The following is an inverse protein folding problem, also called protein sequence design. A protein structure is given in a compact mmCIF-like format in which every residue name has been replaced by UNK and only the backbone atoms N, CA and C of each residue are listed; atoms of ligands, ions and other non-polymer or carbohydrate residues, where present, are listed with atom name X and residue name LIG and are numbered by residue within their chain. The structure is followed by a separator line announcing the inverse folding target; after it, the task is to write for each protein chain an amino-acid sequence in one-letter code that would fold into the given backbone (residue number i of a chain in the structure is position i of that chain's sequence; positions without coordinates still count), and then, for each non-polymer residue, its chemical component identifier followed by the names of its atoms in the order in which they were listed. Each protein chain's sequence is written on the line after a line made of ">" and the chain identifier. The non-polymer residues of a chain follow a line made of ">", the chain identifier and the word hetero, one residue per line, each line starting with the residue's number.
data_IF_251193695087
#
_entry.id   IF_251193695087
#
_cell.length_a   1.000
_cell.length_b   1.000
_cell.length_c   1.000
_cell.angle_alpha   90.00
_cell.angle_beta   90.00
_cell.angle_gamma   90.00
#
_symmetry.space_group_name_H-M   'P 1'
#
loop_
_entity.id
_entity.type
_entity.pdbx_description
1 polymer ?
#
# COMPACT_ATOMS: atom_id res chain seq x y z
N UNK A 1 -35.36 -38.43 56.52
CA UNK A 1 -34.72 -38.26 56.14
C UNK A 1 -33.75 -38.07 55.13
N UNK A 2 -34.44 -38.58 53.91
CA UNK A 2 -33.96 -38.73 52.52
C UNK A 2 -34.42 -37.16 51.42
N UNK A 3 -34.75 -36.21 52.14
CA UNK A 3 -35.67 -34.63 51.15
C UNK A 3 -34.55 -33.63 51.48
N UNK A 4 -33.75 -33.83 52.28
CA UNK A 4 -32.17 -32.84 52.71
C UNK A 4 -31.06 -32.55 51.93
N UNK A 5 -31.32 -33.85 51.56
CA UNK A 5 -29.77 -34.67 50.53
C UNK A 5 -29.89 -34.27 49.44
N UNK A 6 -31.16 -34.21 48.81
CA UNK A 6 -31.60 -34.08 47.43
C UNK A 6 -31.75 -32.62 47.11
N UNK A 7 -31.86 -31.49 48.06
CA UNK A 7 -32.03 -29.79 48.02
C UNK A 7 -30.54 -29.74 48.30
N UNK A 8 -29.69 -30.27 48.85
CA UNK A 8 -28.13 -29.62 48.61
C UNK A 8 -27.35 -30.37 47.20
N UNK A 9 -27.93 -31.38 47.22
CA UNK A 9 -27.28 -31.72 45.31
C UNK A 9 -27.74 -31.16 44.37
N UNK A 10 -28.71 -30.38 44.65
CA UNK A 10 -29.37 -29.13 43.55
C UNK A 10 -28.66 -28.09 43.84
N UNK A 11 -28.16 -27.37 45.26
CA UNK A 11 -27.51 -26.51 45.32
C UNK A 11 -25.87 -26.57 44.75
N UNK A 12 -25.61 -27.90 44.89
CA UNK A 12 -24.29 -27.73 44.34
C UNK A 12 -24.28 -27.88 42.65
N UNK A 13 -24.59 -28.40 42.32
CA UNK A 13 -24.85 -28.53 40.84
C UNK A 13 -25.37 -27.31 40.07
N UNK A 14 -26.35 -26.36 40.80
CA UNK A 14 -26.25 -25.11 40.31
C UNK A 14 -25.47 -24.00 40.45
N UNK A 15 -24.58 -24.17 41.93
CA UNK A 15 -23.25 -23.45 42.08
C UNK A 15 -22.66 -24.19 41.03
N UNK A 16 -21.76 -25.25 40.23
CA UNK A 16 -21.28 -25.17 39.40
C UNK A 16 -21.38 -25.13 38.25
N UNK A 17 -22.70 -25.04 37.83
CA UNK A 17 -23.80 -24.39 36.30
C UNK A 17 -22.81 -22.60 36.36
N UNK A 18 -23.30 -22.35 37.59
CA UNK A 18 -23.12 -20.90 37.55
C UNK A 18 -21.46 -20.65 37.49
N UNK A 19 -20.58 -21.54 37.92
CA UNK A 19 -18.99 -21.20 37.98
C UNK A 19 -19.09 -21.75 36.48
N UNK A 20 -19.46 -22.43 35.96
CA UNK A 20 -18.44 -22.64 34.39
C UNK A 20 -19.10 -21.40 33.57
N UNK A 21 -20.45 -20.82 33.64
CA UNK A 21 -20.94 -20.06 32.95
C UNK A 21 -19.78 -18.89 33.38
N UNK A 22 -19.73 -18.14 34.58
CA UNK A 22 -18.69 -17.27 34.35
C UNK A 22 -17.46 -17.76 34.04
N UNK A 23 -17.17 -18.63 34.35
CA UNK A 23 -15.23 -19.02 33.53
C UNK A 23 -15.40 -18.97 32.01
N UNK A 24 -16.79 -19.17 31.62
CA UNK A 24 -17.13 -19.08 30.38
C UNK A 24 -16.98 -17.73 29.50
N UNK A 25 -17.76 -16.96 30.17
CA UNK A 25 -17.68 -15.57 30.29
C UNK A 25 -16.58 -14.88 30.31
N UNK A 26 -16.09 -15.22 31.41
CA UNK A 26 -14.55 -14.51 31.94
C UNK A 26 -13.60 -14.92 30.34
N UNK A 27 -13.72 -16.33 30.43
CA UNK A 27 -12.78 -16.64 29.33
C UNK A 27 -12.60 -16.13 27.90
N UNK A 28 -14.45 -15.84 27.45
CA UNK A 28 -14.44 -14.94 26.54
C UNK A 28 -14.47 -13.93 26.35
N UNK A 29 -14.46 -13.38 27.40
CA UNK A 29 -13.86 -11.72 27.60
C UNK A 29 -12.60 -11.53 27.63
N UNK A 30 -11.48 -12.39 27.96
CA UNK A 30 -10.29 -12.28 27.94
C UNK A 30 -9.41 -12.90 26.96
N UNK A 31 -10.70 -13.58 26.03
CA UNK A 31 -10.20 -13.97 24.85
C UNK A 31 -9.07 -13.23 23.56
N UNK A 32 -7.79 -13.29 23.94
CA UNK A 32 -7.17 -11.83 23.27
C UNK A 32 -7.25 -12.03 21.85
N UNK A 33 -7.26 -13.29 21.61
CA UNK A 33 -6.76 -14.05 20.36
C UNK A 33 -7.97 -13.48 18.84
N UNK A 34 -8.86 -13.74 19.54
CA UNK A 34 -10.37 -12.68 18.89
C UNK A 34 -10.19 -10.96 18.24
N UNK A 35 -9.85 -10.49 19.78
CA UNK A 35 -9.53 -9.15 19.81
C UNK A 35 -8.30 -8.95 19.07
N UNK A 36 -7.20 -9.66 19.06
CA UNK A 36 -6.17 -9.52 18.80
C UNK A 36 -6.13 -9.74 17.06
N UNK A 37 -7.09 -10.03 16.23
CA UNK A 37 -7.33 -10.06 14.79
C UNK A 37 -8.09 -8.80 14.56
N UNK A 38 -8.75 -8.95 15.80
CA UNK A 38 -9.70 -7.55 15.08
C UNK A 38 -8.68 -6.51 16.25
N UNK A 39 -7.41 -6.39 16.37
CA UNK A 39 -6.43 -5.36 15.91
C UNK A 39 -6.43 -5.53 14.52
N UNK A 40 -7.06 -4.82 14.19
CA UNK A 40 -7.38 -4.36 12.87
C UNK A 40 -6.66 -4.45 11.70
N UNK A 41 -6.33 -5.54 10.79
CA UNK A 41 -6.04 -5.44 9.58
C UNK A 41 -7.43 -4.41 8.75
N UNK A 42 -7.06 -3.73 7.98
CA UNK A 42 -8.37 -2.81 7.50
C UNK A 42 -9.20 -4.17 6.80
N UNK A 43 -10.58 -4.05 6.34
CA UNK A 43 -11.24 -4.80 5.79
C UNK A 43 -11.11 -4.50 4.28
N UNK A 44 -11.02 -3.15 4.09
CA UNK A 44 -10.68 -2.06 2.62
C UNK A 44 -9.41 -1.41 2.66
N UNK A 45 -8.84 -1.47 2.06
CA UNK A 45 -7.10 -0.96 1.89
C UNK A 45 -7.05 0.02 0.88
N UNK A 46 -7.46 1.24 1.55
CA UNK A 46 -7.55 2.54 1.21
C UNK A 46 -5.88 2.95 0.71
N UNK A 47 -5.85 2.89 -0.95
CA UNK A 47 -4.68 3.35 -1.40
C UNK A 47 -4.50 4.61 -1.83
N UNK A 48 -3.48 5.72 -2.15
CA UNK A 48 -3.07 6.60 -2.73
C UNK A 48 -1.97 6.79 -3.51
N UNK A 49 -2.43 7.34 -4.83
CA UNK A 49 -1.38 7.59 -6.00
C UNK A 49 -1.54 9.36 -5.77
N UNK A 50 -0.21 9.98 -5.61
CA UNK A 50 0.39 10.96 -5.64
C UNK A 50 1.39 11.54 -6.07
N UNK A 51 1.92 12.61 -7.58
CA UNK A 51 2.70 12.93 -8.28
C UNK A 51 3.06 14.23 -7.18
N UNK A 52 4.09 14.35 -6.61
CA UNK A 52 4.64 15.36 -5.52
C UNK A 52 5.37 16.30 -6.47
N UNK A 53 5.67 16.97 -7.57
CA UNK A 53 6.36 17.17 -8.45
C UNK A 53 7.52 17.73 -7.54
N UNK A 54 8.29 16.66 -7.20
CA UNK A 54 9.89 16.92 -6.93
C UNK A 54 9.55 17.86 -5.35
N UNK A 55 8.29 17.58 -4.68
CA UNK A 55 8.17 18.55 -3.32
C UNK A 55 7.61 19.72 -3.70
N UNK A 56 7.92 20.69 -4.44
CA UNK A 56 7.62 21.69 -4.92
C UNK A 56 5.60 22.14 -5.44
N UNK A 57 5.34 22.99 -4.97
CA UNK A 57 4.16 23.15 -4.82
C UNK A 57 3.62 24.12 -6.04
N UNK A 58 2.39 24.58 -6.16
CA UNK A 58 2.03 25.57 -7.08
C UNK A 58 2.71 26.72 -6.67
N UNK A 59 3.13 26.70 -5.76
CA UNK A 59 3.63 28.08 -4.93
C UNK A 59 4.85 28.33 -5.51
N UNK A 60 5.57 27.50 -6.11
CA UNK A 60 6.79 27.19 -6.42
C UNK A 60 7.83 27.01 -5.16
N UNK A 61 7.36 26.42 -4.33
CA UNK A 61 7.70 26.09 -2.74
C UNK A 61 7.72 24.42 -2.83
N UNK A 62 9.23 24.18 -2.53
CA UNK A 62 9.77 23.11 -1.69
C UNK A 62 9.37 22.77 -0.88
N UNK A 63 8.50 21.68 -0.29
CA UNK A 63 7.81 21.26 1.48
C UNK A 63 7.53 19.89 1.03
N UNK A 64 8.15 19.02 1.69
CA UNK A 64 7.80 17.77 2.25
C UNK A 64 6.79 17.76 3.15
N UNK A 65 7.09 18.06 4.05
CA UNK A 65 5.92 18.44 5.23
C UNK A 65 4.80 19.08 4.76
N UNK A 66 4.50 19.48 3.70
CA UNK A 66 3.22 19.58 3.11
C UNK A 66 2.82 18.51 2.35
N UNK A 67 3.60 17.77 1.56
CA UNK A 67 2.83 16.58 0.96
C UNK A 67 2.65 15.81 2.07
N UNK A 68 3.30 15.75 3.09
CA UNK A 68 3.13 14.52 4.28
C UNK A 68 1.78 14.65 4.94
N UNK A 69 1.55 16.36 5.40
CA UNK A 69 0.51 16.42 5.98
C UNK A 69 -0.48 15.97 4.68
N UNK A 70 -1.11 16.41 3.41
CA UNK A 70 -1.93 15.76 2.29
C UNK A 70 -1.97 14.48 3.04
N UNK A 71 -0.73 13.77 2.92
CA UNK A 71 -0.82 12.04 2.85
C UNK A 71 -1.31 11.73 4.23
N UNK A 72 -0.96 12.28 5.28
CA UNK A 72 -1.64 12.07 6.53
C UNK A 72 -3.54 11.82 6.67
N UNK A 73 -3.51 13.37 6.54
CA UNK A 73 -5.43 14.28 6.62
C UNK A 73 -6.11 12.82 5.76
N UNK A 74 -5.54 11.91 4.30
CA UNK A 74 -6.02 11.07 3.39
C UNK A 74 -6.11 9.49 4.34
N UNK A 75 -4.62 9.39 5.32
CA UNK A 75 -5.04 8.68 5.77
C UNK A 75 -4.93 7.13 5.25
N UNK A 76 -3.98 7.30 3.77
CA UNK A 76 -3.71 5.78 3.14
C UNK A 76 -3.05 4.61 3.93
N UNK A 77 -3.21 3.30 3.52
CA UNK A 77 -2.44 2.48 3.85
C UNK A 77 -1.37 2.03 2.97
N UNK A 78 -1.44 2.31 1.99
CA UNK A 78 -0.41 2.13 0.85
C UNK A 78 -0.59 3.13 -0.09
N UNK A 79 0.81 4.17 -0.66
CA UNK A 79 0.46 5.34 -1.26
C UNK A 79 1.81 5.03 -2.61
N UNK A 80 1.60 5.52 -3.65
CA UNK A 80 2.65 5.72 -4.68
C UNK A 80 2.41 7.15 -4.71
N UNK A 81 3.95 7.35 -5.09
CA UNK A 81 4.35 8.57 -5.20
C UNK A 81 5.61 8.37 -6.47
N UNK A 82 4.73 9.16 -7.36
CA UNK A 82 5.82 10.08 -8.33
C UNK A 82 6.25 11.03 -8.41
N UNK A 83 7.40 11.61 -9.52
CA UNK A 83 8.47 12.62 -9.37
C UNK A 83 9.53 12.67 -8.16
N UNK A 84 9.77 11.47 -7.47
CA UNK A 84 10.55 11.77 -6.01
C UNK A 84 12.00 11.79 -6.50
N UNK A 85 12.45 13.05 -5.65
CA UNK A 85 13.74 12.89 -5.94
C UNK A 85 14.69 12.43 -4.27
N UNK A 86 15.56 11.52 -5.04
CA UNK A 86 16.95 10.84 -3.94
C UNK A 86 18.31 11.82 -4.26
N UNK A 87 18.35 12.53 -3.53
CA UNK A 87 20.05 13.19 -3.03
C UNK A 87 20.45 14.35 -4.26
N UNK A 88 19.09 14.54 -5.36
CA UNK A 88 19.47 15.59 -5.96
C UNK A 88 19.63 17.01 -5.57
N UNK A 89 20.57 18.15 -6.75
CA UNK A 89 20.87 18.86 -6.46
C UNK A 89 19.48 19.91 -6.02
N UNK A 90 18.52 19.59 -7.08
CA UNK A 90 17.28 21.03 -7.12
C UNK A 90 16.83 20.90 -5.80
N UNK A 91 16.71 19.80 -5.20
CA UNK A 91 15.82 19.54 -3.43
C UNK A 91 17.10 19.34 -2.60
N UNK A 92 18.19 20.35 -2.62
CA UNK A 92 19.61 20.11 -1.36
C UNK A 92 19.50 18.89 -0.70
N UNK A 93 19.78 17.97 -1.70
CA UNK A 93 20.19 16.62 -1.56
C UNK A 93 19.52 15.67 -0.60
N UNK A 94 18.28 16.13 -0.49
CA UNK A 94 17.29 15.13 -0.03
C UNK A 94 16.99 13.34 -0.13
N UNK A 95 16.94 12.98 0.41
CA UNK A 95 16.32 12.05 0.15
C UNK A 95 14.50 12.14 0.52
N UNK A 96 13.77 12.42 -0.53
CA UNK A 96 12.12 12.50 -0.17
C UNK A 96 11.37 11.44 0.30
N UNK A 97 11.52 10.25 -0.34
CA UNK A 97 10.90 9.26 -0.10
C UNK A 97 11.41 8.79 1.33
N UNK A 98 12.34 8.36 2.29
CA UNK A 98 12.69 8.66 3.64
C UNK A 98 12.29 9.63 4.70
N UNK A 99 12.04 10.93 3.90
CA UNK A 99 11.52 11.67 4.64
C UNK A 99 10.24 12.34 4.99
N UNK A 100 9.72 11.90 3.69
CA UNK A 100 8.04 11.50 3.90
C UNK A 100 7.19 10.58 4.64
N UNK A 101 8.43 9.33 4.59
CA UNK A 101 7.45 7.92 5.54
C UNK A 101 8.39 8.37 6.54
N UNK A 102 9.33 8.69 6.98
CA UNK A 102 9.49 8.97 8.31
C UNK A 102 8.12 10.21 9.58
N UNK A 103 7.87 11.15 8.51
CA UNK A 103 6.92 11.81 9.00
C UNK A 103 5.79 11.42 9.54
N UNK A 104 5.53 10.17 8.35
CA UNK A 104 4.49 9.35 8.28
C UNK A 104 4.17 8.11 9.42
N UNK A 105 5.53 7.70 9.56
CA UNK A 105 5.58 6.52 10.61
C UNK A 105 5.67 5.06 9.90
N UNK A 106 5.66 5.41 8.35
CA UNK A 106 5.62 4.33 7.34
C UNK A 106 6.53 3.27 6.78
N UNK A 107 7.03 2.75 6.57
CA UNK A 107 7.93 2.04 5.76
C UNK A 107 7.98 2.54 4.43
N UNK A 108 9.06 2.03 3.67
CA UNK A 108 9.35 2.91 1.79
C UNK A 108 10.41 2.28 1.56
N UNK A 109 10.25 1.95 0.45
CA UNK A 109 11.22 2.30 -1.35
C UNK A 109 11.05 3.07 -2.18
N UNK A 110 12.11 3.02 -2.71
CA UNK A 110 12.64 3.90 -4.05
C UNK A 110 13.22 3.70 -4.64
N UNK A 111 12.03 3.55 -6.06
CA UNK A 111 12.78 3.10 -7.77
C UNK A 111 13.71 4.39 -8.32
N UNK A 112 14.82 3.93 -8.22
CA UNK A 112 16.06 4.65 -9.20
C UNK A 112 15.74 4.80 -10.73
N UNK A 113 14.63 5.63 -11.51
CA UNK A 113 14.65 5.42 -12.78
C UNK A 113 15.62 6.43 -13.37
N UNK A 114 16.01 7.39 -13.33
CA UNK A 114 16.87 8.09 -14.15
C UNK A 114 17.63 9.04 -12.52
N UNK A 115 19.09 8.87 -13.78
CA UNK A 115 20.11 9.42 -12.66
C UNK A 115 19.98 11.35 -13.21
N UNK A 116 19.76 11.74 -12.02
CA UNK A 116 19.36 13.53 -12.30
C UNK A 116 20.49 14.25 -11.00
N UNK A 117 20.93 15.62 -11.84
CA UNK A 117 21.49 16.40 -10.40
C UNK A 117 22.33 16.01 -9.72
N UNK A 118 22.91 14.75 -9.76
CA UNK A 118 23.94 14.04 -8.96
C UNK A 118 23.11 13.14 -8.05
N UNK A 119 22.24 13.05 -8.32
CA UNK A 119 21.00 11.77 -7.70
C UNK A 119 20.36 11.09 -8.31
N UNK A 120 19.49 10.97 -7.77
CA UNK A 120 18.22 9.79 -8.43
C UNK A 120 16.76 10.38 -8.84
N UNK A 121 15.94 10.58 -9.42
CA UNK A 121 14.92 10.61 -10.11
C UNK A 121 13.74 9.56 -9.71
N UNK A 122 12.53 9.39 -9.47
CA UNK A 122 11.87 8.01 -9.96
C UNK A 122 10.43 7.75 -9.14
N UNK A 123 9.92 7.45 -8.94
CA UNK A 123 8.72 6.39 -8.14
C UNK A 123 8.93 6.27 -6.57
N UNK A 124 8.62 5.93 -5.74
CA UNK A 124 8.44 5.56 -4.37
C UNK A 124 7.48 5.10 -4.08
N UNK A 125 7.15 3.79 -2.88
CA UNK A 125 6.22 3.27 -2.23
C UNK A 125 6.59 3.92 -0.86
N UNK A 126 5.37 4.27 -0.07
CA UNK A 126 5.38 4.07 1.41
C UNK A 126 3.89 3.13 1.90
N UNK A 127 3.98 2.55 2.95
CA UNK A 127 3.72 1.15 3.57
C UNK A 127 3.51 1.59 4.36
N UNK A 128 1.96 0.97 5.63
CA UNK A 128 1.81 0.96 6.76
C UNK A 128 1.89 -0.40 7.28
N UNK A 129 2.61 -1.51 6.32
CA UNK A 129 2.69 -2.65 6.46
C UNK A 129 4.37 -2.58 5.69
N UNK A 130 4.86 -3.99 6.40
CA UNK A 130 6.24 -4.37 6.16
C UNK A 130 5.92 -4.76 5.01
N UNK A 131 7.10 -3.93 3.90
CA UNK A 131 7.63 -4.34 3.02
C UNK A 131 8.34 -5.48 2.78
N UNK A 132 7.81 -6.87 1.73
CA UNK A 132 8.73 -8.53 2.10
C UNK A 132 9.86 -8.43 1.12
N UNK A 133 9.40 -7.73 0.07
CA UNK A 133 9.86 -7.38 -1.54
C UNK A 133 9.90 -6.04 -1.79
N UNK A 134 10.64 -5.68 -2.99
CA UNK A 134 11.02 -4.58 -3.49
C UNK A 134 11.79 -5.02 -4.44
N UNK A 135 11.19 -4.84 -5.96
CA UNK A 135 12.06 -4.68 -7.69
C UNK A 135 11.56 -3.70 -8.03
N UNK A 136 12.79 -2.69 -8.96
CA UNK A 136 12.26 -1.78 -9.91
C UNK A 136 12.55 -2.59 -11.34
N UNK A 137 11.65 -1.82 -12.00
CA UNK A 137 12.23 -2.27 -13.86
C UNK A 137 11.74 -1.31 -14.28
N UNK A 138 12.78 -0.82 -15.29
CA UNK A 138 12.64 0.70 -16.19
C UNK A 138 12.61 -0.25 -17.94
N UNK A 139 11.07 0.61 -18.19
CA UNK A 139 10.36 0.30 -19.41
C UNK A 139 11.45 0.39 -20.65
N UNK A 140 11.20 -0.51 -21.44
CA UNK A 140 12.58 -0.64 -22.40
C UNK A 140 12.09 0.52 -23.85
N UNK A 141 10.99 0.91 -23.37
CA UNK A 141 11.07 2.29 -24.81
C UNK A 141 11.52 3.31 -24.20
N UNK A 142 12.16 4.12 -25.14
CA UNK A 142 13.34 5.07 -24.69
C UNK A 142 13.36 6.42 -25.28
N UNK A 143 12.23 7.07 -26.11
CA UNK A 143 12.43 7.95 -26.88
C UNK A 143 11.96 9.21 -26.01
N UNK A 144 11.64 9.23 -24.86
CA UNK A 144 11.74 10.24 -23.74
C UNK A 144 13.63 10.34 -22.90
N UNK A 145 13.88 11.47 -22.97
CA UNK A 145 14.98 11.55 -22.11
C UNK A 145 14.59 11.66 -20.48
N UNK A 146 12.71 11.31 -20.42
CA UNK A 146 12.93 10.83 -18.79
C UNK A 146 12.26 9.46 -19.01
N UNK A 147 13.28 8.50 -18.02
CA UNK A 147 13.16 7.03 -18.19
C UNK A 147 11.82 7.11 -17.06
N UNK A 148 11.30 5.98 -17.47
CA UNK A 148 9.84 5.46 -16.85
C UNK A 148 10.48 4.41 -16.20
N UNK A 149 9.29 3.85 -15.01
CA UNK A 149 9.49 2.17 -15.09
C UNK A 149 8.44 2.22 -14.02
N UNK A 150 8.19 0.70 -13.29
CA UNK A 150 7.61 0.03 -12.33
C UNK A 150 8.11 -0.19 -10.81
N UNK A 151 8.20 -0.20 -10.10
CA UNK A 151 8.79 -0.08 -8.34
C UNK A 151 7.18 -1.30 -8.55
N UNK A 152 7.73 -2.62 -8.21
CA UNK A 152 7.08 -3.72 -7.56
C UNK A 152 7.16 -4.24 -6.02
N UNK A 153 6.17 -3.79 -5.09
CA UNK A 153 6.48 -4.18 -4.01
C UNK A 153 5.73 -5.59 -3.52
N UNK A 154 6.12 -6.28 -2.74
CA UNK A 154 4.86 -7.59 -1.85
C UNK A 154 4.55 -7.02 -0.34
N UNK A 155 3.77 -6.51 -0.14
CA UNK A 155 3.60 -6.27 1.52
C UNK A 155 2.85 -7.16 2.15
N UNK A 156 2.60 -6.88 3.20
CA UNK A 156 1.79 -7.91 4.04
C UNK A 156 1.04 -7.35 4.99
N UNK A 157 -0.38 -7.70 4.59
CA UNK A 157 -1.83 -7.43 5.16
C UNK A 157 -2.23 -8.71 5.82
N UNK A 158 -2.25 -8.68 7.24
CA UNK A 158 -2.54 -10.06 7.63
C UNK A 158 -1.91 -10.97 7.25
N UNK A 159 -2.02 -12.09 7.35
CA UNK A 159 -2.15 -13.63 6.86
C UNK A 159 -2.14 -12.96 5.03
N UNK A 160 -2.11 -12.39 4.18
CA UNK A 160 -2.33 -12.12 2.90
C UNK A 160 -0.81 -11.53 2.30
N UNK A 161 -0.46 -12.00 1.41
CA UNK A 161 0.36 -11.10 0.60
C UNK A 161 -0.18 -10.16 -0.76
N UNK A 162 0.46 -8.84 -0.78
CA UNK A 162 -0.39 -8.00 -1.78
C UNK A 162 0.77 -7.52 -2.56
N UNK A 163 0.40 -7.74 -4.12
CA UNK A 163 1.41 -7.34 -4.66
C UNK A 163 0.73 -5.80 -5.23
N UNK A 164 1.64 -4.92 -4.78
CA UNK A 164 1.33 -3.49 -5.30
C UNK A 164 2.43 -2.57 -6.34
N UNK A 165 1.98 -2.28 -7.15
CA UNK A 165 3.35 -2.03 -8.48
C UNK A 165 2.87 -0.17 -8.38
N UNK A 166 3.69 0.49 -8.60
CA UNK A 166 4.08 1.90 -8.78
C UNK A 166 4.26 2.13 -9.95
N UNK A 167 3.70 3.30 -11.01
CA UNK A 167 4.48 3.31 -12.15
C UNK A 167 4.24 4.91 -12.28
N UNK A 168 4.99 5.74 -12.96
CA UNK A 168 4.79 6.58 -13.97
C UNK A 168 5.00 6.48 -15.55
N UNK A 169 3.57 6.70 -16.58
CA UNK A 169 3.54 6.26 -17.34
C UNK A 169 3.80 7.86 -18.26
N UNK A 170 4.45 7.77 -19.39
CA UNK A 170 5.06 8.86 -20.46
C UNK A 170 3.83 9.32 -20.97
N UNK A 171 3.41 10.92 -21.07
CA UNK A 171 2.40 11.78 -21.38
C UNK A 171 2.07 11.49 -22.89
N UNK A 172 2.92 11.35 -23.97
CA UNK A 172 3.36 10.46 -25.08
C UNK A 172 2.05 9.31 -25.29
N UNK A 173 1.18 9.75 -26.01
CA UNK A 173 0.62 8.30 -26.24
C UNK A 173 0.87 6.64 -26.98
N UNK A 174 1.90 7.23 -27.55
CA UNK A 174 3.07 5.94 -28.40
C UNK A 174 3.70 5.70 -27.05
N UNK A 175 4.09 6.18 -26.40
CA UNK A 175 5.26 5.75 -25.13
C UNK A 175 4.11 5.16 -24.52
N UNK A 176 3.34 6.15 -23.87
CA UNK A 176 2.59 5.51 -22.56
C UNK A 176 2.06 3.67 -22.87
N UNK A 177 1.28 3.84 -24.40
CA UNK A 177 0.90 2.36 -24.52
C UNK A 177 1.65 1.71 -24.68
N UNK A 178 2.98 1.53 -25.36
CA UNK A 178 3.89 0.45 -24.93
C UNK A 178 4.07 0.33 -23.60
N UNK A 179 4.52 1.24 -22.73
CA UNK A 179 5.18 1.29 -21.51
C UNK A 179 3.72 0.14 -20.53
N UNK A 180 2.33 0.56 -20.77
CA UNK A 180 1.20 -0.16 -20.35
C UNK A 180 1.21 -1.22 -20.35
N UNK A 181 1.63 -1.83 -22.10
CA UNK A 181 1.66 -3.46 -22.12
C UNK A 181 2.54 -3.97 -21.45
N UNK A 182 3.84 -3.36 -21.14
CA UNK A 182 4.68 -4.01 -20.73
C UNK A 182 4.64 -4.39 -19.57
N UNK A 183 4.17 -3.28 -19.06
CA UNK A 183 3.20 -3.56 -17.33
C UNK A 183 2.75 -4.69 -17.02
N UNK A 184 1.63 -4.92 -17.90
CA UNK A 184 0.76 -5.93 -18.24
C UNK A 184 1.97 -6.75 -18.07
N UNK A 185 2.29 -7.04 -18.93
CA UNK A 185 3.40 -8.58 -18.66
C UNK A 185 4.56 -8.67 -17.73
N UNK A 186 4.45 -7.72 -17.42
CA UNK A 186 5.22 -7.98 -15.60
C UNK A 186 4.38 -8.37 -14.60
N UNK A 187 3.31 -7.79 -15.07
CA UNK A 187 1.97 -8.34 -13.53
C UNK A 187 1.79 -10.01 -13.81
N UNK A 188 1.47 -10.13 -15.07
CA UNK A 188 1.24 -11.33 -15.26
C UNK A 188 2.08 -12.07 -15.44
N UNK A 189 3.84 -11.92 -15.75
CA UNK A 189 4.32 -13.05 -15.30
C UNK A 189 5.04 -13.05 -14.07
N UNK A 190 4.25 -12.44 -13.42
CA UNK A 190 4.51 -12.25 -11.42
C UNK A 190 3.32 -13.59 -10.83
N UNK A 191 2.39 -13.35 -11.62
CA UNK A 191 0.81 -14.23 -11.43
C UNK A 191 -0.04 -13.38 -10.85
N UNK A 192 -1.30 -13.80 -10.62
CA UNK A 192 -2.45 -12.81 -10.39
C UNK A 192 -3.39 -13.55 -9.29
N UNK A 193 -2.42 -14.70 -8.47
CA UNK A 193 -3.44 -15.83 -7.55
C UNK A 193 -3.25 -14.86 -6.44
N UNK A 194 -2.39 -14.20 -5.75
CA UNK A 194 -2.28 -12.80 -4.46
C UNK A 194 -2.82 -11.83 -5.29
N UNK A 195 -3.76 -10.85 -4.53
CA UNK A 195 -4.08 -10.05 -5.10
C UNK A 195 -3.20 -8.55 -5.17
N UNK A 196 -3.79 -7.90 -6.31
CA UNK A 196 -2.92 -7.00 -7.33
C UNK A 196 -3.53 -5.89 -7.34
N UNK A 197 -2.51 -4.97 -7.09
CA UNK A 197 -2.61 -3.13 -7.14
C UNK A 197 -1.90 -2.88 -7.81
N UNK A 198 -2.47 -1.85 -8.89
CA UNK A 198 -1.59 -1.07 -9.59
C UNK A 198 -2.17 0.59 -9.09
N UNK A 199 -1.03 1.31 -9.31
CA UNK A 199 -1.33 2.59 -8.83
C UNK A 199 -0.33 3.38 -9.62
N UNK A 200 -0.83 4.68 -9.85
CA UNK A 200 0.27 5.65 -10.43
C UNK A 200 -0.10 7.06 -11.69
N UNK A 201 0.41 8.07 -11.79
CA UNK A 201 0.14 8.69 -12.86
C UNK A 201 0.28 8.40 -14.29
N UNK A 202 -0.92 7.44 -14.54
CA UNK A 202 -0.99 7.03 -15.94
C UNK A 202 -0.93 7.46 -16.92
N UNK A 203 -1.40 8.81 -17.10
CA UNK A 203 -1.25 9.82 -18.00
C UNK A 203 -2.02 9.38 -19.32
N UNK A 204 -3.21 8.35 -19.01
CA UNK A 204 -4.11 7.86 -20.29
C UNK A 204 -5.45 8.25 -20.58
N UNK A 205 -6.12 8.90 -21.37
CA UNK A 205 -7.28 9.29 -20.97
C UNK A 205 -8.61 7.89 -21.32
N UNK A 206 -9.38 7.94 -20.53
CA UNK A 206 -9.94 6.37 -19.85
C UNK A 206 -9.96 5.93 -22.22
N UNK A 207 -10.09 6.17 -22.93
CA UNK A 207 -10.75 6.14 -24.20
C UNK A 207 -9.56 5.40 -24.79
N UNK A 208 -8.27 4.81 -24.43
CA UNK A 208 -7.49 4.44 -25.50
C UNK A 208 -7.14 2.68 -25.53
N UNK A 209 -7.22 2.33 -26.13
CA UNK A 209 -7.24 0.39 -26.53
C UNK A 209 -6.76 0.10 -25.25
N UNK A 210 -5.44 0.55 -25.07
CA UNK A 210 -4.86 -0.21 -24.00
C UNK A 210 -5.14 0.02 -22.84
N UNK A 211 -5.79 0.69 -22.15
CA UNK A 211 -7.15 0.76 -21.05
C UNK A 211 -7.91 -0.54 -21.29
N UNK A 212 -8.33 -0.72 -22.39
CA UNK A 212 -9.84 -1.73 -22.70
C UNK A 212 -9.46 -3.03 -22.43
N UNK A 213 -8.18 -3.36 -22.74
CA UNK A 213 -7.70 -4.38 -22.18
C UNK A 213 -6.69 -4.95 -20.51
N UNK A 214 -6.74 -3.85 -20.27
CA UNK A 214 -6.86 -3.58 -18.64
C UNK A 214 -7.93 -3.67 -17.94
N UNK A 215 -9.09 -3.53 -18.19
CA UNK A 215 -10.54 -3.52 -17.76
C UNK A 215 -10.60 -4.96 -17.96
N UNK A 216 -10.52 -5.99 -18.98
CA UNK A 216 -10.47 -7.59 -18.74
C UNK A 216 -9.93 -7.92 -17.57
N UNK A 217 -8.71 -7.62 -17.09
CA UNK A 217 -8.32 -8.15 -15.71
C UNK A 217 -7.80 -7.53 -14.36
N UNK A 218 -8.09 -6.04 -14.79
CA UNK A 218 -8.42 -5.14 -13.44
C UNK A 218 -9.90 -4.33 -13.08
N UNK A 219 -10.34 -4.18 -11.98
CA UNK A 219 -11.40 -2.64 -11.97
C UNK A 219 -10.30 -1.87 -11.17
N UNK A 220 -11.05 -0.62 -11.27
CA UNK A 220 -10.98 0.28 -11.27
C UNK A 220 -11.38 0.45 -9.78
N UNK A 221 -11.00 1.08 -8.58
CA UNK A 221 -11.45 1.03 -6.83
C UNK A 221 -12.40 2.67 -7.14
N UNK A 222 -13.52 2.25 -6.76
CA UNK A 222 -14.40 3.76 -7.08
C UNK A 222 -14.01 4.41 -5.76
#
# INVERSE_FOLDING_TARGET
>A
MAKRGLLFRRFINLFFIVVVIFIGVYVINKNPGEKLKRIVYPNDIKVMTYNIHHGEGMDGIYSLSRIARVIKEQSPHLVCLNEVDFKTERTFGDDQARKIAANLGMDFTFARNLEFQGGWYGNAILSRFPIEFAENKIFKYRNSPERRGVLHVIVKIGDKRVHFYATHLSVDSLESASEAKELLNIVLNWGTEEPVIIAGALSMARRFPSIHEWSYFFSDLD
#
